data_IF_749199062788
#
_entry.id   IF_749199062788
#
_cell.length_a   1.000
_cell.length_b   1.000
_cell.length_c   1.000
_cell.angle_alpha   90.00
_cell.angle_beta   90.00
_cell.angle_gamma   90.00
#
_symmetry.space_group_name_H-M   'P 1'
#
loop_
_entity.id
_entity.type
_entity.pdbx_description
1 polymer ?
#
# COMPACT_ATOMS: atom_id res chain seq x y z
N UNK A 1 21.34 22.70 -10.16
CA UNK A 1 20.58 22.30 -8.78
C UNK A 1 19.30 22.62 -9.21
N UNK A 2 18.56 21.28 -8.81
CA UNK A 2 17.25 21.55 -8.10
C UNK A 2 17.11 21.75 -7.33
N UNK A 3 15.79 23.18 -7.40
CA UNK A 3 15.37 23.61 -6.60
C UNK A 3 14.28 22.68 -6.16
N UNK A 4 15.09 22.64 -4.62
CA UNK A 4 13.54 22.05 -3.45
C UNK A 4 12.54 22.86 -3.22
N UNK A 5 11.17 22.42 -3.93
CA UNK A 5 10.32 23.32 -3.78
C UNK A 5 9.81 23.17 -2.51
N UNK A 6 9.38 24.23 -1.71
CA UNK A 6 9.15 23.88 -0.22
C UNK A 6 7.67 23.31 0.03
N UNK A 7 7.59 22.48 1.05
CA UNK A 7 6.05 22.34 1.10
C UNK A 7 5.58 23.34 2.44
N UNK A 8 4.38 23.98 2.01
CA UNK A 8 3.33 24.41 2.66
C UNK A 8 2.72 23.90 3.60
N UNK A 9 2.67 24.42 4.98
CA UNK A 9 1.90 23.73 6.01
C UNK A 9 0.33 24.22 5.82
N UNK A 10 -0.03 25.66 4.91
CA UNK A 10 -1.25 26.32 5.36
C UNK A 10 -2.32 25.62 4.56
N UNK A 11 -3.25 24.99 4.62
CA UNK A 11 -4.70 24.97 3.92
C UNK A 11 -4.98 26.36 3.70
N UNK A 12 -5.57 26.94 2.53
CA UNK A 12 -7.02 27.81 2.84
C UNK A 12 -7.73 27.85 3.82
N UNK A 13 -7.63 28.58 4.98
CA UNK A 13 -8.16 28.79 6.16
C UNK A 13 -7.72 28.47 7.35
N UNK A 14 -6.39 28.59 7.53
CA UNK A 14 -5.12 29.27 8.74
C UNK A 14 -5.47 27.82 9.45
N UNK A 15 -5.44 26.29 9.07
CA UNK A 15 -4.97 25.12 10.05
C UNK A 15 -4.30 24.44 9.77
N UNK A 16 -3.32 24.06 10.72
CA UNK A 16 -2.19 23.46 10.16
C UNK A 16 -2.57 21.89 9.91
N UNK A 17 -1.98 21.22 8.84
CA UNK A 17 -1.71 20.16 8.46
C UNK A 17 -2.13 18.93 9.31
N UNK A 18 -3.41 18.78 9.47
CA UNK A 18 -3.85 17.75 10.09
C UNK A 18 -4.06 16.44 9.40
N UNK A 19 -2.81 15.50 9.93
CA UNK A 19 -3.37 14.01 9.09
C UNK A 19 -4.70 13.17 9.10
N UNK A 20 -5.40 13.47 8.04
CA UNK A 20 -6.74 12.89 8.64
C UNK A 20 -6.86 11.11 8.96
N UNK A 21 -7.08 10.54 10.38
CA UNK A 21 -6.87 9.98 10.37
C UNK A 21 -8.28 8.93 10.26
N UNK A 22 -8.29 8.04 9.34
CA UNK A 22 -9.21 7.05 8.84
C UNK A 22 -9.76 5.93 9.61
N UNK A 23 -11.07 5.71 10.57
CA UNK A 23 -11.28 4.89 10.82
C UNK A 23 -12.82 4.50 10.77
N UNK A 24 -13.11 3.07 11.13
CA UNK A 24 -14.38 2.37 10.38
C UNK A 24 -15.63 3.25 10.47
N UNK A 25 -15.63 4.29 11.00
CA UNK A 25 -16.73 4.92 11.09
C UNK A 25 -16.43 5.96 9.91
N UNK A 26 -15.65 6.50 9.58
CA UNK A 26 -15.46 7.91 8.30
C UNK A 26 -14.97 7.29 7.07
N UNK A 27 -14.51 5.96 6.71
CA UNK A 27 -14.32 5.28 5.83
C UNK A 27 -14.86 5.85 4.39
N UNK A 28 -15.44 5.82 4.52
CA UNK A 28 -16.68 5.97 3.57
C UNK A 28 -15.93 6.98 3.03
N UNK A 29 -16.82 8.20 3.36
CA UNK A 29 -16.71 9.73 3.45
C UNK A 29 -15.17 9.80 3.20
N UNK A 30 -14.04 9.44 3.94
CA UNK A 30 -12.58 9.74 4.11
C UNK A 30 -11.94 9.19 2.76
N UNK A 31 -12.82 7.71 1.76
CA UNK A 31 -12.20 7.35 0.71
C UNK A 31 -13.13 8.40 -0.75
N UNK A 32 -13.86 8.99 -0.14
CA UNK A 32 -14.68 9.81 -1.32
C UNK A 32 -13.76 11.16 -1.88
N UNK A 33 -13.35 11.81 -0.25
CA UNK A 33 -12.78 12.86 -0.22
C UNK A 33 -11.40 12.70 -0.94
N UNK A 34 -10.53 11.90 -0.51
CA UNK A 34 -9.19 10.81 -0.88
C UNK A 34 -9.59 10.70 -2.47
N UNK A 35 -10.12 9.93 -3.02
CA UNK A 35 -10.90 10.29 -4.25
C UNK A 35 -10.19 11.47 -5.53
N UNK A 36 -10.85 12.47 -4.84
CA UNK A 36 -10.80 13.68 -5.24
C UNK A 36 -9.57 14.44 -4.99
N UNK A 37 -9.01 14.00 -4.25
CA UNK A 37 -7.57 14.49 -3.80
C UNK A 37 -6.65 14.02 -5.00
N UNK A 38 -6.86 12.61 -5.22
CA UNK A 38 -5.92 11.91 -6.38
C UNK A 38 -6.45 12.49 -7.42
N UNK A 39 -7.15 12.20 -7.83
CA UNK A 39 -8.00 12.98 -9.27
C UNK A 39 -6.77 14.94 -9.21
N UNK A 40 -6.83 15.46 -8.18
CA UNK A 40 -6.60 16.85 -8.37
C UNK A 40 -5.22 16.62 -8.21
N UNK A 41 -4.26 15.97 -7.68
CA UNK A 41 -2.87 15.81 -6.93
C UNK A 41 -2.12 15.53 -8.52
N UNK A 42 -0.74 16.52 -8.26
CA UNK A 42 0.40 16.17 -9.12
C UNK A 42 1.41 14.90 -9.02
N UNK A 43 1.17 14.06 -7.65
CA UNK A 43 1.25 13.27 -7.32
C UNK A 43 0.97 12.74 -6.17
N UNK A 44 1.11 11.24 -6.21
CA UNK A 44 0.83 10.41 -4.43
C UNK A 44 2.39 10.25 -3.76
N UNK A 45 2.39 10.15 -2.77
CA UNK A 45 3.23 9.45 -1.77
C UNK A 45 2.54 8.16 -1.15
N UNK A 46 2.56 7.03 -0.35
CA UNK A 46 2.40 5.97 0.57
C UNK A 46 3.75 5.79 1.43
N UNK A 47 2.87 4.96 2.48
CA UNK A 47 3.82 4.89 3.36
C UNK A 47 2.79 4.25 4.12
N UNK A 48 3.73 2.76 4.70
CA UNK A 48 3.24 1.26 5.41
C UNK A 48 3.97 1.30 7.35
N UNK A 49 2.87 1.25 8.01
CA UNK A 49 3.68 0.71 9.25
C UNK A 49 3.04 -0.89 9.07
N UNK A 50 4.14 -1.77 9.54
CA UNK A 50 4.32 -3.31 9.70
C UNK A 50 4.34 -3.77 10.78
N UNK A 51 3.81 -5.07 11.29
CA UNK A 51 4.26 -5.60 12.34
C UNK A 51 5.62 -6.18 12.59
N UNK A 52 6.25 -6.79 11.05
CA UNK A 52 7.68 -6.46 11.34
C UNK A 52 8.27 -6.00 9.76
N UNK A 53 9.33 -5.95 9.43
CA UNK A 53 10.15 -6.11 8.27
C UNK A 53 10.83 -7.04 8.10
N UNK A 54 11.43 -8.08 8.89
CA UNK A 54 12.50 -8.68 7.92
C UNK A 54 11.87 -9.86 9.42
N UNK A 55 12.33 -11.21 8.20
CA UNK A 55 11.95 -12.26 8.75
C UNK A 55 12.72 -12.89 9.62
N UNK A 56 13.80 -13.05 9.36
CA UNK A 56 15.06 -13.35 10.85
C UNK A 56 16.69 -12.70 10.13
N UNK A 57 17.41 -11.96 11.00
CA UNK A 57 18.96 -11.19 10.15
C UNK A 57 19.10 -11.91 9.19
N UNK A 58 19.95 -13.03 9.00
CA UNK A 58 20.53 -13.84 7.53
C UNK A 58 19.53 -13.99 6.24
N UNK A 59 18.17 -13.28 6.32
CA UNK A 59 17.23 -12.94 5.36
C UNK A 59 17.30 -11.36 5.20
N UNK A 60 18.10 -10.91 5.78
CA UNK A 60 17.82 -9.02 5.30
C UNK A 60 18.60 -9.28 3.71
N UNK A 61 18.13 -8.21 3.06
CA UNK A 61 18.32 -8.24 1.32
C UNK A 61 19.55 -7.50 1.85
N UNK A 62 20.61 -8.25 1.13
CA UNK A 62 22.44 -7.60 0.80
C UNK A 62 22.19 -6.87 -0.61
N UNK A 63 23.42 -5.78 -0.16
CA UNK A 63 23.63 -5.43 -1.71
C UNK A 63 23.83 -5.97 -2.78
N UNK A 64 24.79 -6.58 -2.68
CA UNK A 64 25.32 -7.63 -3.69
C UNK A 64 24.20 -9.21 -4.16
N UNK A 65 22.98 -9.08 -3.46
CA UNK A 65 22.17 -10.35 -3.71
C UNK A 65 21.67 -9.85 -5.04
N UNK A 66 21.74 -10.94 -5.92
CA UNK A 66 20.85 -11.26 -6.96
C UNK A 66 18.97 -10.54 -7.28
N UNK A 67 18.57 -10.27 -8.06
CA UNK A 67 17.32 -9.36 -7.87
C UNK A 67 16.51 -10.35 -7.63
N UNK A 68 16.26 -11.89 -7.86
CA UNK A 68 15.57 -13.05 -7.45
C UNK A 68 15.83 -13.76 -6.06
N UNK A 69 16.78 -13.42 -5.80
CA UNK A 69 17.16 -13.66 -3.90
C UNK A 69 16.81 -12.83 -3.56
N UNK A 70 17.13 -11.27 -3.87
CA UNK A 70 16.42 -10.20 -2.95
C UNK A 70 14.94 -10.50 -3.15
N UNK A 71 13.91 -10.62 -4.42
CA UNK A 71 13.06 -10.84 -4.31
C UNK A 71 12.16 -11.88 -3.59
N UNK A 72 13.10 -13.41 -3.06
CA UNK A 72 12.53 -14.24 -1.99
C UNK A 72 12.84 -13.98 -0.91
N UNK A 73 13.72 -13.41 -0.71
CA UNK A 73 14.07 -12.67 0.60
C UNK A 73 12.77 -11.95 1.30
N UNK A 74 13.01 -10.94 0.80
CA UNK A 74 11.06 -9.76 0.25
C UNK A 74 10.29 -10.48 0.82
N UNK A 75 9.64 -11.52 -0.27
CA UNK A 75 9.04 -12.33 0.15
C UNK A 75 8.02 -13.04 1.13
N UNK A 76 9.43 -13.68 1.46
CA UNK A 76 9.58 -14.03 2.98
C UNK A 76 8.77 -13.60 4.01
N UNK A 77 9.45 -12.69 3.97
CA UNK A 77 8.89 -11.45 4.85
C UNK A 77 7.38 -11.08 4.53
N UNK A 78 7.37 -10.76 3.90
CA UNK A 78 6.05 -10.24 3.45
C UNK A 78 4.43 -10.85 3.53
N UNK A 79 5.13 -12.28 3.35
CA UNK A 79 4.15 -13.50 3.81
C UNK A 79 3.77 -13.63 4.79
N UNK A 80 4.64 -13.23 6.05
CA UNK A 80 5.45 -13.38 7.55
C UNK A 80 4.09 -12.59 8.22
N UNK A 81 4.61 -11.33 7.93
CA UNK A 81 4.35 -9.63 8.70
C UNK A 81 2.91 -8.97 7.84
N UNK A 82 2.04 -8.33 9.09
CA UNK A 82 1.31 -7.72 8.03
C UNK A 82 1.26 -6.15 8.18
N UNK A 83 0.96 -5.74 7.43
CA UNK A 83 0.24 -4.03 7.27
C UNK A 83 -0.89 -3.62 7.96
N UNK A 84 -0.16 -2.62 9.26
CA UNK A 84 -1.19 -2.67 9.48
C UNK A 84 -1.60 -1.00 10.07
N UNK A 85 -1.00 -0.38 9.30
CA UNK A 85 -1.56 0.81 8.79
C UNK A 85 -0.64 1.62 7.31
N UNK A 86 -1.71 1.89 6.86
CA UNK A 86 -1.11 2.97 5.25
C UNK A 86 -1.78 4.07 5.21
N UNK A 87 -0.39 4.65 4.91
CA UNK A 87 -0.18 6.08 4.93
C UNK A 87 -0.32 6.49 3.57
N UNK A 88 -1.32 7.28 3.10
CA UNK A 88 -1.37 8.47 1.55
C UNK A 88 -1.35 9.36 1.66
N UNK A 89 -0.51 10.27 0.94
CA UNK A 89 -0.61 12.01 0.83
C UNK A 89 -0.43 12.09 -0.63
N UNK A 90 -1.84 12.85 -1.06
CA UNK A 90 -1.60 13.15 -2.38
C UNK A 90 -1.15 14.79 -2.11
N UNK A 91 -0.25 15.07 -3.41
CA UNK A 91 0.23 16.58 -3.12
C UNK A 91 0.14 17.51 -4.40
N UNK A 92 -0.68 18.61 -4.19
CA UNK A 92 -0.86 19.57 -5.61
C UNK A 92 0.30 21.07 -5.38
N UNK A 93 0.12 21.43 -6.41
CA UNK A 93 1.39 22.52 -6.54
C UNK A 93 0.38 23.63 -6.73
N UNK A 94 0.47 24.53 -5.43
CA UNK A 94 -0.29 26.45 -5.68
C UNK A 94 0.58 27.22 -6.29
N UNK A 95 0.81 27.60 -7.52
CA UNK A 95 1.24 28.23 -8.16
C UNK A 95 1.20 29.38 -7.54
N UNK A 96 0.12 30.05 -7.05
CA UNK A 96 -0.01 31.40 -6.17
C UNK A 96 0.60 31.44 -4.66
N UNK A 97 0.86 30.32 -3.99
CA UNK A 97 1.94 30.38 -3.25
C UNK A 97 3.36 30.08 -2.89
N UNK A 98 3.54 29.27 -4.06
CA UNK A 98 4.81 28.63 -4.70
C UNK A 98 4.94 27.52 -4.14
N UNK A 99 4.30 26.58 -3.52
CA UNK A 99 4.59 25.40 -2.75
C UNK A 99 3.37 24.42 -2.70
N UNK A 100 3.89 23.35 -2.36
CA UNK A 100 2.73 22.32 -2.11
C UNK A 100 1.87 22.46 -1.31
N UNK A 101 0.42 21.78 -1.62
CA UNK A 101 -0.52 21.31 -0.96
C UNK A 101 -0.17 19.88 -0.18
N UNK A 102 -0.24 19.29 1.04
CA UNK A 102 -1.17 17.68 1.26
C UNK A 102 -1.66 17.35 2.05
N UNK A 103 -2.29 16.64 0.91
CA UNK A 103 -3.53 15.81 1.75
C UNK A 103 -3.24 14.33 2.26
N UNK A 104 -2.67 14.53 3.57
CA UNK A 104 -2.24 13.33 4.26
C UNK A 104 -3.54 12.15 4.99
N UNK A 105 -3.49 11.01 4.87
CA UNK A 105 -4.79 10.25 5.36
C UNK A 105 -3.62 9.33 5.73
N UNK A 106 -4.43 8.47 7.33
CA UNK A 106 -3.75 7.52 7.94
C UNK A 106 -4.80 5.93 7.73
N UNK A 107 -4.68 5.27 7.33
CA UNK A 107 -5.41 4.11 7.10
C UNK A 107 -5.59 2.98 8.39
N UNK A 108 -6.15 2.68 9.17
CA UNK A 108 -6.04 1.50 9.68
C UNK A 108 -6.46 0.34 9.10
N UNK A 109 -5.26 -0.26 8.80
CA UNK A 109 -5.73 -2.33 7.95
C UNK A 109 -5.54 -3.00 9.49
N UNK A 110 -6.35 -4.17 9.20
CA UNK A 110 -5.98 -5.19 10.23
C UNK A 110 -6.60 -6.41 9.87
N UNK A 111 -5.23 -7.30 9.54
CA UNK A 111 -5.93 -8.54 8.83
C UNK A 111 -6.89 -9.55 9.68
N UNK A 112 -8.68 -9.40 9.80
CA UNK A 112 -9.48 -9.56 10.44
C UNK A 112 -10.39 -10.10 9.40
N UNK A 113 -10.48 -11.77 9.27
CA UNK A 113 -11.96 -11.79 8.80
C UNK A 113 -13.20 -11.54 9.94
N UNK A 114 -13.72 -10.63 8.86
CA UNK A 114 -15.40 -10.34 9.62
C UNK A 114 -16.29 -11.67 9.37
N UNK A 115 -16.10 -12.53 8.19
CA UNK A 115 -17.23 -13.61 7.92
C UNK A 115 -16.16 -14.92 8.38
N UNK A 116 -16.91 -15.97 8.46
CA UNK A 116 -16.12 -16.88 8.84
C UNK A 116 -16.74 -18.18 7.17
N UNK A 117 -16.14 -17.44 6.37
CA UNK A 117 -15.95 -17.78 5.06
C UNK A 117 -15.12 -19.43 5.05
N UNK A 118 -15.40 -19.72 4.52
CA UNK A 118 -13.83 -21.13 4.04
C UNK A 118 -12.64 -20.90 4.03
N UNK A 119 -11.45 -20.93 4.72
CA UNK A 119 -10.46 -20.48 4.00
C UNK A 119 -9.35 -20.78 5.42
N UNK A 120 -7.89 -21.21 5.57
CA UNK A 120 -7.36 -20.69 6.70
C UNK A 120 -7.27 -19.84 7.67
N UNK A 121 -7.03 -19.68 8.63
CA UNK A 121 -6.85 -18.53 9.55
C UNK A 121 -5.69 -17.60 9.29
N UNK A 122 -6.34 -16.48 8.88
CA UNK A 122 -5.02 -15.48 8.40
C UNK A 122 -4.45 -15.04 9.57
N UNK A 123 -3.13 -16.30 9.38
CA UNK A 123 -2.30 -16.32 10.61
C UNK A 123 -0.68 -15.23 10.22
N UNK A 124 -0.48 -14.24 10.83
CA UNK A 124 0.45 -13.16 11.20
C UNK A 124 1.48 -13.37 12.00
N UNK A 125 3.34 -12.48 11.93
CA UNK A 125 3.47 -12.78 13.22
C UNK A 125 3.85 -11.17 13.42
N UNK A 126 4.42 -11.07 14.65
CA UNK A 126 4.69 -9.58 15.76
C UNK A 126 6.18 -9.90 16.21
N UNK A 127 6.82 -9.31 16.01
CA UNK A 127 7.92 -8.78 16.24
C UNK A 127 8.39 -7.63 17.52
N UNK A 128 8.73 -8.57 18.92
CA UNK A 128 8.63 -7.45 19.66
C UNK A 128 9.14 -5.97 19.83
N UNK A 129 10.37 -6.22 18.91
CA UNK A 129 11.36 -4.71 18.62
C UNK A 129 10.47 -4.02 17.71
N UNK A 130 9.52 -4.44 17.02
CA UNK A 130 8.68 -3.62 16.01
C UNK A 130 7.45 -2.79 16.56
N UNK A 131 7.14 -4.13 17.83
CA UNK A 131 5.74 -3.55 18.22
C UNK A 131 6.44 -2.05 19.29
N UNK A 132 7.97 -2.54 20.10
CA UNK A 132 8.43 -1.81 20.38
C UNK A 132 8.72 -0.36 20.51
N UNK A 133 8.91 -0.66 18.78
CA UNK A 133 9.04 1.02 17.84
C UNK A 133 8.15 1.67 17.63
N UNK A 134 7.15 0.51 17.65
CA UNK A 134 5.56 1.64 16.67
C UNK A 134 4.97 2.24 18.17
N UNK A 135 5.34 1.37 19.29
CA UNK A 135 4.77 1.90 20.73
C UNK A 135 5.86 3.52 21.07
N UNK A 136 6.91 3.32 20.82
CA UNK A 136 7.81 4.46 20.99
C UNK A 136 7.43 5.66 20.40
N UNK A 137 6.93 5.62 19.03
CA UNK A 137 6.17 6.52 18.04
C UNK A 137 4.79 6.88 18.00
N UNK A 138 4.20 6.21 19.38
CA UNK A 138 2.19 6.58 19.66
C UNK A 138 1.79 5.98 18.69
N UNK A 139 1.82 4.94 18.18
CA UNK A 139 0.93 3.72 17.46
C UNK A 139 0.02 3.57 18.08
N UNK A 140 -1.29 3.77 17.96
CA UNK A 140 -2.70 3.11 18.85
C UNK A 140 -2.92 2.30 17.99
N UNK A 141 -2.61 0.97 18.95
CA UNK A 141 -3.31 -0.40 18.69
C UNK A 141 -4.56 -0.53 18.64
N UNK A 142 -4.62 -0.13 19.79
CA UNK A 142 -6.47 -0.21 20.16
C UNK A 142 -7.49 0.43 18.54
N UNK A 143 -6.92 1.65 18.07
CA UNK A 143 -7.73 1.94 16.93
C UNK A 143 -7.00 1.20 15.83
N UNK A 144 -5.85 0.37 15.65
CA UNK A 144 -5.63 -0.45 14.77
C UNK A 144 -6.39 -2.08 14.75
N UNK A 145 -6.62 -1.99 15.47
CA UNK A 145 -7.27 -3.60 15.97
C UNK A 145 -9.11 -3.04 15.89
N UNK A 146 -9.39 -1.95 16.59
CA UNK A 146 -11.18 -1.48 16.63
C UNK A 146 -11.56 -1.08 15.84
N UNK A 147 -10.65 -0.01 14.87
CA UNK A 147 -11.47 0.67 14.03
C UNK A 147 -10.93 0.24 12.53
N UNK A 148 -10.86 -0.82 12.38
CA UNK A 148 -10.25 -1.14 11.42
C UNK A 148 -11.05 -0.79 10.00
N UNK A 149 -10.94 0.12 8.87
CA UNK A 149 -11.50 0.34 7.84
C UNK A 149 -11.45 -0.86 6.80
N UNK A 150 -12.56 -1.42 6.91
CA UNK A 150 -12.88 -2.91 5.90
C UNK A 150 -12.33 -2.90 4.72
N UNK A 151 -11.10 -2.97 4.34
CA UNK A 151 -10.58 -3.22 3.24
C UNK A 151 -10.68 -5.19 2.75
N UNK A 152 -11.14 -5.79 4.09
CA UNK A 152 -10.60 -8.02 3.57
C UNK A 152 -11.76 -8.30 2.46
N UNK A 153 -13.39 -7.51 2.56
CA UNK A 153 -14.36 -7.92 1.73
C UNK A 153 -13.49 -7.40 -0.27
N UNK A 154 -13.29 -6.58 0.50
CA UNK A 154 -12.51 -5.72 -1.37
C UNK A 154 -11.45 -6.62 -1.59
N UNK A 155 -10.59 -6.96 -0.63
CA UNK A 155 -9.52 -7.58 -1.21
C UNK A 155 -9.66 -9.00 -1.79
N UNK A 156 -10.57 -9.45 -1.64
CA UNK A 156 -11.07 -11.24 -2.20
C UNK A 156 -11.47 -10.94 -3.49
N UNK A 157 -12.17 -9.91 -4.07
CA UNK A 157 -12.86 -9.55 -4.88
C UNK A 157 -11.52 -8.85 -6.16
N UNK A 158 -11.04 -7.74 -5.63
CA UNK A 158 -9.90 -7.14 -6.51
C UNK A 158 -8.95 -8.39 -6.97
N UNK A 159 -8.42 -9.47 -5.96
CA UNK A 159 -7.51 -10.47 -6.30
C UNK A 159 -8.08 -11.64 -7.63
N UNK A 160 -9.51 -12.01 -6.99
CA UNK A 160 -10.38 -12.34 -8.59
C UNK A 160 -10.28 -11.72 -9.62
N UNK A 161 -10.51 -10.49 -9.32
CA UNK A 161 -10.12 -9.41 -10.68
C UNK A 161 -8.70 -9.57 -11.62
N UNK A 162 -7.53 -8.89 -10.59
CA UNK A 162 -6.04 -9.49 -10.92
C UNK A 162 -5.91 -10.55 -11.59
N UNK A 163 -6.46 -11.84 -10.87
CA UNK A 163 -6.14 -13.33 -11.41
C UNK A 163 -6.96 -13.73 -12.85
N UNK A 164 -7.82 -13.21 -12.76
CA UNK A 164 -8.77 -13.10 -13.90
C UNK A 164 -7.64 -11.91 -15.21
N UNK A 165 -7.62 -11.07 -14.50
CA UNK A 165 -6.87 -10.08 -16.09
C UNK A 165 -5.48 -10.36 -16.30
N UNK A 166 -4.58 -11.20 -15.54
CA UNK A 166 -3.74 -12.08 -15.71
C UNK A 166 -3.46 -13.08 -16.41
N UNK A 167 -4.45 -14.14 -15.96
CA UNK A 167 -5.03 -15.30 -17.37
C UNK A 167 -5.32 -14.47 -18.54
N UNK A 168 -6.06 -13.75 -18.63
CA UNK A 168 -6.76 -13.07 -19.71
C UNK A 168 -5.49 -12.57 -20.68
N UNK A 169 -4.47 -11.98 -19.80
CA UNK A 169 -3.21 -11.31 -20.30
C UNK A 169 -2.11 -12.41 -21.27
N UNK A 170 -1.87 -13.47 -20.00
CA UNK A 170 -1.12 -14.64 -20.93
C UNK A 170 -1.96 -15.47 -21.81
N UNK A 171 -3.24 -15.63 -21.75
CA UNK A 171 -3.81 -16.32 -23.13
C UNK A 171 -3.74 -15.42 -24.05
N UNK A 172 -4.25 -14.08 -24.09
CA UNK A 172 -3.77 -13.01 -25.76
C UNK A 172 -2.48 -12.92 -25.96
N UNK A 173 -1.54 -12.69 -25.24
CA UNK A 173 0.29 -13.66 -25.44
C UNK A 173 0.04 -15.04 -26.38
N UNK A 174 -0.34 -15.79 -25.82
CA UNK A 174 -0.06 -17.23 -26.49
C UNK A 174 -0.92 -17.48 -27.97
N UNK A 175 -2.08 -16.41 -28.00
CA UNK A 175 -3.10 -16.59 -29.07
C UNK A 175 -2.24 -15.66 -30.29
N UNK A 176 -1.15 -15.12 -30.06
CA UNK A 176 -0.27 -13.86 -30.52
C UNK A 176 0.53 -14.52 -31.60
N UNK A 177 1.43 -15.80 -31.39
CA UNK A 177 2.31 -16.57 -31.87
C UNK A 177 1.66 -17.51 -33.10
N UNK A 178 0.48 -16.90 -33.96
CA UNK A 178 0.67 -17.79 -35.14
C UNK A 178 1.70 -18.42 -35.83
N UNK A 179 1.75 -19.78 -36.02
CA UNK A 179 2.96 -20.15 -36.32
C UNK A 179 3.51 -19.88 -37.89
N UNK A 180 5.19 -19.66 -37.97
CA UNK A 180 5.71 -19.50 -39.46
C UNK A 180 5.49 -20.27 -40.51
N UNK A 181 4.92 -20.07 -41.58
CA UNK A 181 4.24 -21.01 -42.92
C UNK A 181 5.57 -21.22 -43.28
N UNK A 182 5.81 -22.46 -43.20
CA UNK A 182 6.98 -22.72 -44.04
C UNK A 182 7.25 -22.69 -45.72
N UNK A 183 7.79 -22.43 -45.87
CA UNK A 183 8.24 -21.89 -47.13
C UNK A 183 8.59 -22.69 -47.78
N UNK A 184 8.16 -23.32 -48.94
CA UNK A 184 9.39 -24.43 -49.49
C UNK A 184 10.44 -23.65 -50.27
N UNK A 185 11.66 -24.44 -50.02
CA UNK A 185 12.98 -24.33 -50.02
C UNK A 185 12.72 -24.98 -51.84
N UNK A 186 12.91 -23.87 -53.15
CA UNK A 186 13.25 -24.52 -54.43
C UNK A 186 14.39 -24.91 -54.55
#
# INVERSE_FOLDING_TARGET
MPLLRPFSTDVPGGGSMAVKQVTRSNFNAALESLRACVEESDFVVVDLEMTDVTSAPWRDPFEFDRSDVRYLKLKDSAEKFAVVQFGVCPFRWDSSKGSFFAHPHNFYIFPRKELPLHGPPDDFLWQVTSIDFLTKYQFDFNACIYEVSCAVEQEGEALKGLSSEYLEGLANSFCNFEEPVDTPIA
#
